data_IF_861585182271
#
_entry.id   IF_861585182271
#
_cell.length_a   1.000
_cell.length_b   1.000
_cell.length_c   1.000
_cell.angle_alpha   90.00
_cell.angle_beta   90.00
_cell.angle_gamma   90.00
#
_symmetry.space_group_name_H-M   'P 1'
#
loop_
_entity.id
_entity.type
_entity.pdbx_description
1 polymer ?
#
# COMPACT_ATOMS: atom_id res chain seq x y z
N UNK A 1 41.06 -45.91 17.34
CA UNK A 1 40.16 -46.25 16.40
C UNK A 1 39.21 -45.93 17.15
N UNK A 2 38.54 -45.02 16.74
CA UNK A 2 36.91 -44.65 18.18
C UNK A 2 35.87 -43.79 17.37
N UNK A 3 34.99 -44.04 17.90
CA UNK A 3 33.85 -43.79 17.43
C UNK A 3 33.56 -42.61 17.48
N UNK A 4 32.99 -42.19 16.38
CA UNK A 4 32.31 -40.49 16.47
C UNK A 4 31.41 -40.59 15.79
N UNK A 5 30.46 -41.37 15.44
CA UNK A 5 29.28 -41.41 14.70
C UNK A 5 28.13 -41.03 15.11
N UNK A 6 27.79 -39.91 16.38
CA UNK A 6 26.45 -39.47 16.50
C UNK A 6 26.92 -37.76 16.79
N UNK A 7 27.16 -37.18 15.31
CA UNK A 7 26.64 -35.79 15.51
C UNK A 7 25.22 -35.82 15.68
N UNK A 8 24.35 -35.24 16.17
CA UNK A 8 23.14 -35.57 16.39
C UNK A 8 22.91 -34.02 15.27
N UNK A 9 21.73 -34.32 14.84
CA UNK A 9 20.82 -33.88 13.88
C UNK A 9 20.03 -32.31 14.43
N UNK A 10 21.02 -31.22 13.59
CA UNK A 10 20.54 -30.03 13.89
C UNK A 10 19.16 -29.46 13.53
N UNK A 11 18.30 -29.54 14.39
CA UNK A 11 16.96 -28.76 14.25
C UNK A 11 16.90 -27.94 13.91
N UNK A 12 17.20 -27.93 12.64
CA UNK A 12 16.72 -26.46 11.74
C UNK A 12 15.79 -25.63 11.91
N UNK A 13 14.45 -26.85 11.92
CA UNK A 13 13.09 -25.81 11.92
C UNK A 13 13.20 -25.28 13.01
N UNK A 14 13.62 -25.75 13.87
CA UNK A 14 13.38 -24.48 15.46
C UNK A 14 13.70 -23.13 15.29
N UNK A 15 15.41 -23.05 14.46
CA UNK A 15 15.93 -22.10 14.66
C UNK A 15 15.66 -21.30 13.46
N UNK A 16 14.98 -21.64 12.67
CA UNK A 16 14.24 -20.64 11.34
C UNK A 16 12.78 -19.80 12.49
N UNK A 17 12.40 -20.80 12.90
CA UNK A 17 11.45 -19.90 13.89
C UNK A 17 11.54 -18.94 14.56
N UNK A 18 12.95 -19.10 15.42
CA UNK A 18 13.38 -18.06 16.75
C UNK A 18 13.99 -16.96 16.17
N UNK A 19 14.98 -16.96 15.02
CA UNK A 19 15.89 -15.86 14.70
C UNK A 19 15.30 -15.12 12.93
N UNK A 20 14.79 -16.07 12.46
CA UNK A 20 14.11 -15.52 10.93
C UNK A 20 12.97 -14.62 10.96
N UNK A 21 12.17 -15.33 11.70
CA UNK A 21 10.59 -14.63 11.96
C UNK A 21 10.91 -13.41 12.41
N UNK A 22 11.63 -12.42 13.00
CA UNK A 22 11.59 -11.18 13.49
C UNK A 22 12.07 -10.65 12.05
N UNK A 23 12.84 -11.25 11.23
CA UNK A 23 13.41 -10.31 10.59
C UNK A 23 13.63 -10.86 9.15
N UNK A 24 12.76 -11.95 8.69
CA UNK A 24 11.93 -12.33 7.52
C UNK A 24 10.63 -12.30 7.14
N UNK A 25 9.83 -11.58 6.92
CA UNK A 25 8.32 -11.63 6.92
C UNK A 25 8.23 -11.67 5.40
N UNK A 26 7.76 -13.35 5.41
CA UNK A 26 7.58 -13.89 4.22
C UNK A 26 6.76 -13.42 3.37
N UNK A 27 6.91 -13.61 2.05
CA UNK A 27 6.08 -13.26 1.14
C UNK A 27 4.41 -12.85 1.13
N UNK A 28 4.07 -14.11 1.91
CA UNK A 28 2.55 -14.71 2.51
C UNK A 28 2.62 -13.31 3.60
N UNK A 29 3.23 -13.14 4.22
CA UNK A 29 2.92 -11.97 5.35
C UNK A 29 2.39 -10.97 4.81
N UNK A 30 3.24 -10.18 3.85
CA UNK A 30 2.94 -8.80 3.00
C UNK A 30 1.63 -8.99 2.33
N UNK A 31 1.39 -10.45 1.85
CA UNK A 31 -0.25 -10.70 1.28
C UNK A 31 -1.25 -9.96 1.86
N UNK A 32 -1.24 -11.19 3.14
CA UNK A 32 -2.27 -11.01 4.26
C UNK A 32 -2.59 -9.76 4.81
N UNK A 33 -1.01 -9.06 4.81
CA UNK A 33 -1.33 -7.26 5.36
C UNK A 33 -1.84 -6.42 4.40
N UNK A 34 -1.43 -6.69 3.17
CA UNK A 34 -2.32 -5.63 2.17
C UNK A 34 -3.97 -6.42 1.97
N UNK A 35 -4.43 -7.25 2.19
CA UNK A 35 -5.79 -7.61 2.10
C UNK A 35 -6.50 -7.46 3.39
N UNK A 36 -5.79 -7.40 4.93
CA UNK A 36 -6.36 -7.04 5.81
C UNK A 36 -6.42 -5.50 5.62
N UNK A 37 -5.32 -4.60 4.99
CA UNK A 37 -5.43 -3.20 5.09
C UNK A 37 -6.67 -2.85 4.02
N UNK A 38 -6.49 -3.05 3.29
CA UNK A 38 -7.19 -2.86 2.04
C UNK A 38 -8.83 -3.18 3.06
N UNK A 39 -9.35 -4.36 3.22
CA UNK A 39 -10.88 -4.68 4.07
C UNK A 39 -11.02 -3.63 4.92
N UNK A 40 -10.10 -3.37 5.61
CA UNK A 40 -10.07 -1.99 6.84
C UNK A 40 -10.22 -0.67 5.62
N UNK A 41 -9.63 -0.35 5.24
CA UNK A 41 -9.60 0.71 4.61
C UNK A 41 -11.15 1.35 3.72
N UNK A 42 -11.69 -0.23 3.14
CA UNK A 42 -12.85 -0.31 2.05
C UNK A 42 -14.23 0.00 3.85
N UNK A 43 -14.00 -0.50 4.60
CA UNK A 43 -14.86 -0.84 5.74
C UNK A 43 -15.22 0.92 6.26
N UNK A 44 -13.87 1.90 6.11
CA UNK A 44 -13.93 3.19 6.92
C UNK A 44 -14.50 3.90 5.70
N UNK A 45 -13.71 3.78 4.60
CA UNK A 45 -14.76 4.45 3.71
C UNK A 45 -16.15 4.49 3.31
N UNK A 46 -16.49 2.98 3.32
CA UNK A 46 -17.55 2.52 3.74
C UNK A 46 -18.80 3.52 4.57
N UNK A 47 -18.33 3.82 6.10
CA UNK A 47 -18.65 4.75 7.09
C UNK A 47 -18.80 5.58 7.06
N UNK A 48 -18.01 6.45 6.34
CA UNK A 48 -17.46 7.79 5.93
C UNK A 48 -17.19 8.43 4.55
N UNK A 49 -17.75 7.84 3.43
CA UNK A 49 -17.63 8.38 1.87
C UNK A 49 -16.79 9.64 1.80
N UNK A 50 -16.69 10.68 2.26
CA UNK A 50 -16.52 11.65 2.31
C UNK A 50 -14.61 11.86 2.84
N UNK A 51 -14.16 10.93 3.88
CA UNK A 51 -13.04 11.16 4.48
C UNK A 51 -12.23 11.08 2.98
N UNK A 52 -11.15 11.88 2.79
CA UNK A 52 -10.20 12.59 1.84
C UNK A 52 -9.46 11.69 2.16
N UNK A 53 -8.34 11.49 3.52
CA UNK A 53 -7.52 10.71 4.45
C UNK A 53 -7.73 9.28 3.94
N UNK A 54 -8.89 8.54 4.48
CA UNK A 54 -9.03 7.10 3.90
C UNK A 54 -8.82 6.98 2.82
N UNK A 55 -9.35 7.73 1.87
CA UNK A 55 -9.34 7.23 0.07
C UNK A 55 -8.03 7.54 0.11
N UNK A 56 -7.35 8.34 0.13
CA UNK A 56 -5.80 8.69 -0.54
C UNK A 56 -5.07 7.64 0.12
N UNK A 57 -4.93 7.11 1.33
CA UNK A 57 -4.35 5.89 1.93
C UNK A 57 -4.87 4.52 1.20
N UNK A 58 -6.03 4.22 0.93
CA UNK A 58 -6.54 3.44 -0.05
C UNK A 58 -5.51 3.30 -1.53
N UNK A 59 -5.63 4.64 -2.04
CA UNK A 59 -4.97 4.69 -3.77
C UNK A 59 -3.63 4.78 -2.99
N UNK A 60 -2.73 5.08 -2.53
CA UNK A 60 -1.38 4.79 -2.18
C UNK A 60 -1.20 3.46 -1.80
N UNK A 61 -2.11 2.68 -1.01
CA UNK A 61 -2.06 0.86 -1.00
C UNK A 61 -1.96 0.03 -2.21
N UNK A 62 -2.81 0.50 -3.10
CA UNK A 62 -3.15 -0.20 -4.86
C UNK A 62 -1.89 0.70 -5.47
N UNK A 63 -1.22 1.68 -5.43
CA UNK A 63 -0.22 2.11 -5.97
C UNK A 63 0.93 1.04 -5.35
N UNK A 64 1.30 1.26 -4.55
CA UNK A 64 2.30 0.27 -4.15
C UNK A 64 2.35 -1.43 -4.43
N UNK A 65 0.39 -1.61 -4.95
CA UNK A 65 0.94 -3.12 -5.32
C UNK A 65 0.72 -3.54 -6.70
N UNK A 66 0.88 -1.94 -7.31
CA UNK A 66 0.86 -2.04 -9.01
C UNK A 66 -0.72 -1.49 -9.73
N UNK A 67 -1.58 -1.52 -8.45
CA UNK A 67 -3.02 -1.30 -9.18
C UNK A 67 -3.75 0.39 -9.56
N UNK A 68 -2.48 0.61 -10.54
CA UNK A 68 -2.87 1.70 -10.88
C UNK A 68 -4.35 2.24 -11.27
N UNK A 69 -4.68 1.79 -12.14
CA UNK A 69 -6.46 2.20 -12.55
C UNK A 69 -7.42 2.61 -10.98
N UNK A 70 -7.22 1.48 -10.27
CA UNK A 70 -7.97 1.71 -9.00
C UNK A 70 -6.89 2.74 -8.39
N UNK A 71 -6.00 3.17 -8.07
CA UNK A 71 -5.22 4.11 -7.43
C UNK A 71 -5.79 5.67 -8.33
N UNK A 72 -5.37 5.70 -9.16
CA UNK A 72 -6.39 6.63 -10.03
C UNK A 72 -7.66 7.27 -9.87
N UNK A 73 -8.34 6.24 -9.57
CA UNK A 73 -9.78 6.32 -9.11
C UNK A 73 -9.80 7.33 -7.74
N UNK A 74 -9.36 6.62 -6.99
CA UNK A 74 -8.88 6.62 -5.67
C UNK A 74 -9.04 8.10 -5.39
N UNK A 75 -7.07 8.34 -6.13
CA UNK A 75 -6.85 10.21 -5.95
C UNK A 75 -7.97 10.84 -6.78
N UNK A 76 -8.34 10.34 -7.89
CA UNK A 76 -9.28 11.99 -8.14
C UNK A 76 -10.52 11.99 -7.11
N UNK A 77 -10.92 11.27 -6.56
CA UNK A 77 -12.26 11.13 -5.66
C UNK A 77 -11.51 12.23 -4.50
N UNK A 78 -10.10 12.15 -3.57
CA UNK A 78 -9.98 12.46 -2.90
C UNK A 78 -9.55 14.06 -3.41
N UNK A 79 -9.21 14.20 -4.28
CA UNK A 79 -8.97 15.45 -4.85
C UNK A 79 -9.74 16.34 -5.28
N UNK A 80 -11.28 15.79 -5.71
CA UNK A 80 -12.77 16.32 -6.18
C UNK A 80 -13.02 16.85 -5.04
N UNK A 81 -13.00 16.32 -3.48
CA UNK A 81 -13.76 16.33 -2.20
C UNK A 81 -12.75 17.48 -1.75
N UNK A 82 -11.44 17.46 -1.78
CA UNK A 82 -10.64 18.92 -1.26
C UNK A 82 -11.40 19.97 -2.29
N UNK A 83 -11.26 19.94 -3.57
CA UNK A 83 -11.97 21.06 -4.07
C UNK A 83 -13.53 21.63 -3.67
N UNK A 84 -13.73 20.91 -2.96
CA UNK A 84 -15.47 21.19 -2.25
C UNK A 84 -14.96 21.62 -1.26
N UNK A 85 -14.10 21.22 -0.48
CA UNK A 85 -13.86 21.77 1.13
C UNK A 85 -13.04 22.99 1.65
N UNK A 86 -12.32 24.10 0.29
CA UNK A 86 -12.24 24.94 0.21
C UNK A 86 -12.69 26.10 0.66
N UNK A 87 -14.48 26.09 0.73
CA UNK A 87 -15.06 26.77 1.10
C UNK A 87 -15.15 26.58 2.62
N UNK A 88 -14.80 25.66 3.08
CA UNK A 88 -14.79 25.63 4.71
C UNK A 88 -13.65 25.48 5.53
N UNK A 89 -13.43 26.51 6.42
CA UNK A 89 -12.29 27.51 6.89
C UNK A 89 -11.39 26.45 7.64
N UNK A 90 -12.12 25.50 8.19
CA UNK A 90 -11.54 24.85 9.53
C UNK A 90 -10.76 23.78 9.16
N UNK A 91 -10.61 22.76 7.47
CA UNK A 91 -9.98 21.77 7.90
C UNK A 91 -8.51 21.79 7.02
N UNK A 92 -7.67 23.14 6.56
CA UNK A 92 -7.03 23.12 5.85
C UNK A 92 -5.77 22.57 5.65
N UNK A 93 -5.21 22.02 7.00
CA UNK A 93 -3.41 21.62 7.22
C UNK A 93 -3.49 19.98 6.60
N UNK A 94 -4.82 19.35 7.49
CA UNK A 94 -4.13 18.08 7.23
C UNK A 94 -4.91 17.44 5.36
N UNK A 95 -5.86 18.11 5.28
CA UNK A 95 -6.78 17.93 3.51
C UNK A 95 -5.73 18.18 2.61
N UNK A 96 -4.97 19.70 3.26
CA UNK A 96 -3.85 20.26 1.82
C UNK A 96 -3.01 18.87 1.51
N UNK A 97 -2.38 18.41 2.70
CA UNK A 97 -0.93 17.46 2.70
C UNK A 97 -2.09 16.06 1.66
N UNK A 98 -3.01 15.49 2.14
CA UNK A 98 -3.64 14.74 2.01
C UNK A 98 -3.82 15.06 0.34
N UNK A 99 -4.13 16.09 -0.25
CA UNK A 99 -4.30 16.47 -1.58
C UNK A 99 -2.79 16.26 -2.18
N UNK A 100 -2.14 17.14 -1.64
CA UNK A 100 -0.73 17.23 -1.99
C UNK A 100 0.06 15.67 -2.14
N UNK A 101 -0.27 14.66 -1.55
CA UNK A 101 -0.17 13.39 -1.56
C UNK A 101 -0.81 12.78 -2.90
N UNK A 102 -2.11 13.05 -2.90
CA UNK A 102 -2.85 12.73 -4.16
C UNK A 102 -2.32 12.66 -5.16
N UNK A 103 -1.94 13.94 -5.68
CA UNK A 103 -1.48 14.38 -7.08
C UNK A 103 0.07 13.96 -6.92
N UNK A 104 0.82 13.52 -6.17
CA UNK A 104 1.74 13.08 -6.06
C UNK A 104 1.93 11.69 -6.56
N UNK A 105 0.59 11.01 -5.63
CA UNK A 105 0.19 9.73 -6.59
C UNK A 105 0.08 9.62 -7.76
N UNK A 106 -1.23 10.56 -8.13
CA UNK A 106 -1.51 10.93 -9.95
C UNK A 106 -0.05 10.65 -10.69
N UNK A 107 1.02 11.45 -10.46
CA UNK A 107 2.16 12.03 -11.20
C UNK A 107 2.82 10.36 -11.60
N UNK A 108 2.89 10.08 -10.30
CA UNK A 108 3.53 8.61 -10.65
C UNK A 108 2.42 7.66 -11.63
N UNK A 109 1.25 7.76 -11.50
CA UNK A 109 0.19 6.57 -12.51
C UNK A 109 0.90 7.36 -14.07
N UNK A 110 0.54 8.41 -13.60
CA UNK A 110 0.42 9.19 -14.73
C UNK A 110 1.86 8.83 -15.93
N UNK A 111 3.12 8.50 -14.94
CA UNK A 111 4.46 8.09 -15.85
C UNK A 111 4.12 6.63 -16.17
N UNK A 112 3.62 5.89 -15.34
CA UNK A 112 3.25 4.55 -16.31
C UNK A 112 2.55 4.21 -17.17
N UNK A 113 1.03 4.51 -17.32
CA UNK A 113 0.62 5.09 -18.40
C UNK A 113 0.91 5.87 -19.64
N UNK A 114 2.31 6.49 -19.43
CA UNK A 114 3.10 7.23 -20.92
C UNK A 114 3.91 5.83 -21.57
N UNK A 115 4.49 5.46 -20.21
CA UNK A 115 5.73 4.73 -20.34
C UNK A 115 5.25 3.19 -21.45
N UNK A 116 3.66 2.61 -20.80
CA UNK A 116 2.95 2.00 -21.42
C UNK A 116 3.00 2.11 -22.66
N UNK A 117 2.00 3.32 -22.90
CA UNK A 117 2.00 3.84 -24.08
C UNK A 117 2.89 4.39 -25.45
N UNK A 118 3.64 4.19 -24.53
CA UNK A 118 5.62 4.22 -25.45
C UNK A 118 5.76 3.05 -26.65
N UNK A 119 5.87 2.07 -25.34
CA UNK A 119 6.28 0.59 -25.58
C UNK A 119 5.17 0.03 -26.63
N UNK A 120 3.88 0.46 -26.55
CA UNK A 120 2.79 -0.14 -27.58
C UNK A 120 2.93 0.82 -28.96
N UNK A 121 3.62 1.50 -28.85
CA UNK A 121 3.95 2.39 -30.55
C UNK A 121 5.25 1.46 -30.91
N UNK A 122 6.38 1.19 -30.55
CA UNK A 122 7.46 0.66 -30.74
C UNK A 122 7.46 -0.90 -31.51
#
# INVERSE_FOLDING_TARGET
>A
MDDMTQVTEVNWRGLFRDVTGALYQPPLSREREFYRRLRELNETISAAPDDITQIVLRGELLLERGEYDRAKQDFKRALALGDKLDDAEAWHILEQIMCDRAVYGMRIVQRHEQSASQNARG
#
